data_IF_105965610206
#
_entry.id   IF_105965610206
#
_cell.length_a   1.000
_cell.length_b   1.000
_cell.length_c   1.000
_cell.angle_alpha   90.00
_cell.angle_beta   90.00
_cell.angle_gamma   90.00
#
_symmetry.space_group_name_H-M   'P 1'
#
loop_
_entity.id
_entity.type
_entity.pdbx_description
1 polymer ?
#
# COMPACT_ATOMS: atom_id res chain seq x y z
N UNK A 1 -22.00 6.07 -11.34
CA UNK A 1 -22.23 5.38 -12.26
C UNK A 1 -22.46 3.90 -11.78
N UNK A 2 -23.64 3.42 -12.15
CA UNK A 2 -23.82 1.69 -11.71
C UNK A 2 -22.99 1.32 -12.49
N UNK A 3 -21.99 0.04 -12.10
CA UNK A 3 -21.44 -1.43 -12.58
C UNK A 3 -21.99 -1.93 -12.04
N UNK A 4 -21.77 -2.86 -13.37
CA UNK A 4 -22.97 -4.22 -13.07
C UNK A 4 -22.07 -5.49 -13.90
N UNK A 5 -22.58 -6.82 -13.76
CA UNK A 5 -21.78 -7.74 -14.07
C UNK A 5 -21.88 -6.99 -16.05
N UNK A 6 -21.12 -7.53 -16.46
CA UNK A 6 -20.92 -7.68 -18.43
C UNK A 6 -20.05 -5.78 -18.57
N UNK A 7 -19.64 -5.14 -17.60
CA UNK A 7 -19.27 -3.88 -16.97
C UNK A 7 -17.73 -4.00 -16.86
N UNK A 8 -17.16 -5.06 -16.53
CA UNK A 8 -15.84 -5.37 -16.09
C UNK A 8 -14.74 -5.57 -17.69
N UNK A 9 -13.70 -4.85 -17.41
CA UNK A 9 -12.50 -4.31 -18.57
C UNK A 9 -13.35 -3.23 -19.63
N UNK A 10 -14.44 -3.10 -19.33
CA UNK A 10 -14.92 -1.49 -19.74
C UNK A 10 -14.42 -0.35 -18.79
N UNK A 11 -14.22 0.86 -19.78
CA UNK A 11 -13.88 2.06 -19.43
C UNK A 11 -14.57 2.81 -18.20
N UNK A 12 -14.27 3.20 -17.69
CA UNK A 12 -14.91 4.39 -16.94
C UNK A 12 -14.23 5.56 -16.98
N UNK A 13 -15.42 6.88 -17.12
CA UNK A 13 -14.91 7.86 -17.70
C UNK A 13 -15.02 8.68 -16.98
N UNK A 14 -14.47 10.16 -16.94
CA UNK A 14 -15.19 11.45 -16.25
C UNK A 14 -16.32 12.14 -16.97
N UNK A 15 -16.77 13.16 -16.54
CA UNK A 15 -17.52 14.10 -17.57
C UNK A 15 -16.98 14.88 -18.23
N UNK A 16 -15.66 14.91 -18.35
CA UNK A 16 -15.09 15.09 -19.91
C UNK A 16 -15.00 14.34 -21.17
N UNK A 17 -15.13 13.07 -20.64
CA UNK A 17 -15.16 12.32 -21.55
C UNK A 17 -13.45 11.65 -21.65
N UNK A 18 -13.18 11.83 -20.30
CA UNK A 18 -11.60 11.20 -20.28
C UNK A 18 -11.52 9.61 -19.23
N UNK A 19 -10.61 9.00 -20.01
CA UNK A 19 -10.69 7.85 -19.57
C UNK A 19 -10.13 7.45 -17.66
N UNK A 20 -10.24 7.51 -17.13
CA UNK A 20 -10.13 7.42 -15.50
C UNK A 20 -10.00 6.93 -14.84
N UNK A 21 -10.29 5.59 -15.47
CA UNK A 21 -10.24 3.93 -15.24
C UNK A 21 -10.20 3.07 -15.88
N UNK A 22 -10.41 1.42 -15.68
CA UNK A 22 -11.06 0.27 -15.96
C UNK A 22 -11.95 -0.47 -14.99
N UNK A 23 -12.77 -0.75 -15.33
CA UNK A 23 -13.95 -1.69 -14.10
C UNK A 23 -13.24 -3.00 -14.09
N UNK A 24 -13.56 -3.28 -12.82
CA UNK A 24 -12.92 -4.16 -12.82
C UNK A 24 -13.55 -5.74 -11.66
N UNK A 25 -14.01 -4.86 -10.98
CA UNK A 25 -14.96 -5.78 -9.98
C UNK A 25 -16.02 -5.30 -9.09
N UNK A 26 -17.21 -5.79 -8.86
CA UNK A 26 -18.07 -5.02 -8.08
C UNK A 26 -18.27 -6.15 -6.96
N UNK A 27 -18.45 -5.20 -5.79
CA UNK A 27 -19.02 -6.04 -4.85
C UNK A 27 -20.75 -6.52 -4.21
N UNK A 28 -20.71 -7.75 -4.67
CA UNK A 28 -21.80 -8.82 -4.80
C UNK A 28 -22.42 -8.87 -3.67
N UNK A 29 -23.81 -8.40 -2.95
CA UNK A 29 -24.96 -8.71 -1.84
C UNK A 29 -24.71 -10.58 -1.90
N UNK A 30 -24.29 -10.94 -0.77
CA UNK A 30 -24.16 -12.72 -0.92
C UNK A 30 -26.12 -12.82 -0.37
N UNK A 31 -26.79 -13.00 -1.50
CA UNK A 31 -28.13 -13.51 -1.38
C UNK A 31 -28.46 -14.88 -1.11
N UNK A 32 -28.75 -15.37 -0.16
CA UNK A 32 -28.98 -16.34 0.52
C UNK A 32 -30.05 -17.48 -0.75
N UNK A 33 -29.75 -18.11 -1.27
CA UNK A 33 -30.90 -19.43 -2.27
C UNK A 33 -31.42 -18.78 -3.50
N UNK A 34 -30.70 -18.32 -4.90
CA UNK A 34 -31.40 -18.51 -5.64
C UNK A 34 -31.36 -17.56 -6.64
N UNK A 35 -31.16 -15.78 -6.11
CA UNK A 35 -31.08 -14.85 -6.48
C UNK A 35 -29.70 -14.82 -7.69
N UNK A 36 -30.35 -13.57 -8.61
CA UNK A 36 -29.21 -13.10 -9.07
C UNK A 36 -28.55 -12.25 -8.28
N UNK A 37 -27.19 -12.46 -8.30
CA UNK A 37 -25.94 -11.53 -7.77
C UNK A 37 -26.19 -9.91 -7.94
N UNK A 38 -26.92 -9.20 -7.49
CA UNK A 38 -27.07 -7.66 -7.57
C UNK A 38 -25.66 -6.53 -7.23
N UNK A 39 -25.44 -5.86 -7.36
CA UNK A 39 -24.94 -4.86 -7.03
C UNK A 39 -24.75 -4.26 -5.94
N UNK A 40 -24.06 -4.49 -5.22
CA UNK A 40 -24.41 -3.73 -3.86
C UNK A 40 -24.15 -2.08 -3.79
N UNK A 41 -23.82 -1.48 -4.69
CA UNK A 41 -23.80 -0.65 -5.36
C UNK A 41 -22.21 0.25 -4.97
N UNK A 42 -21.48 -0.96 -4.64
CA UNK A 42 -19.79 -0.82 -4.43
C UNK A 42 -19.34 -1.24 -5.58
N UNK A 43 -18.21 -0.64 -6.65
CA UNK A 43 -17.83 -1.42 -7.21
C UNK A 43 -16.37 -0.78 -7.54
N UNK A 44 -15.32 -1.54 -7.54
CA UNK A 44 -13.94 -0.77 -7.76
C UNK A 44 -13.26 -1.43 -9.13
N UNK A 45 -12.70 0.19 -9.63
CA UNK A 45 -11.80 -0.11 -11.04
C UNK A 45 -10.62 0.11 -10.50
N UNK A 46 -9.48 0.06 -11.64
CA UNK A 46 -7.94 0.14 -12.16
C UNK A 46 -7.83 1.23 -12.55
N UNK A 47 -7.58 2.46 -11.19
CA UNK A 47 -6.91 3.88 -11.89
C UNK A 47 -6.19 3.72 -13.27
N UNK A 48 -6.45 4.82 -14.14
CA UNK A 48 -5.62 4.51 -15.06
C UNK A 48 -4.25 5.01 -15.26
N UNK A 49 -3.72 5.68 -14.14
CA UNK A 49 -2.34 5.99 -13.95
C UNK A 49 -1.68 4.49 -13.06
N UNK A 50 -2.58 3.34 -12.90
CA UNK A 50 -1.90 1.56 -12.77
C UNK A 50 -2.00 0.89 -14.36
N UNK A 51 -2.54 1.66 -14.93
CA UNK A 51 -2.57 1.08 -16.58
C UNK A 51 -2.08 1.45 -17.22
N UNK A 52 -1.43 2.59 -16.63
CA UNK A 52 -0.66 3.75 -17.66
C UNK A 52 0.81 3.26 -17.54
N UNK A 53 1.26 2.23 -16.08
CA UNK A 53 2.32 2.19 -15.62
C UNK A 53 2.33 0.88 -15.75
N UNK A 54 1.53 -0.43 -16.03
CA UNK A 54 1.78 -1.47 -16.19
C UNK A 54 1.52 -2.23 -17.33
N UNK A 55 0.57 -1.75 -18.29
CA UNK A 55 0.80 -2.01 -19.52
C UNK A 55 1.53 -1.72 -20.80
N UNK A 56 2.23 -0.64 -20.80
CA UNK A 56 3.42 -0.66 -21.37
C UNK A 56 4.39 -1.80 -21.12
N UNK A 57 4.63 -2.63 -19.54
CA UNK A 57 5.42 -2.89 -19.48
C UNK A 57 4.86 -4.58 -19.58
N UNK A 58 3.98 -5.20 -19.99
CA UNK A 58 3.84 -5.95 -20.39
C UNK A 58 3.20 -6.15 -21.97
N UNK A 59 3.33 -5.57 -22.38
CA UNK A 59 3.10 -5.05 -23.98
C UNK A 59 4.88 -5.60 -24.49
N UNK A 60 5.73 -4.98 -23.63
CA UNK A 60 6.96 -4.74 -23.79
C UNK A 60 8.17 -6.30 -23.68
N UNK A 61 7.67 -6.75 -22.31
CA UNK A 61 7.94 -8.29 -21.80
C UNK A 61 7.38 -8.89 -21.33
N UNK A 62 6.15 -8.58 -21.17
CA UNK A 62 5.00 -9.72 -20.86
C UNK A 62 4.88 -10.17 -19.21
N UNK A 63 5.28 -9.18 -18.68
CA UNK A 63 5.72 -8.80 -16.65
C UNK A 63 5.63 -7.14 -16.87
N UNK A 64 4.63 -7.25 -15.43
CA UNK A 64 4.47 -6.42 -15.12
C UNK A 64 5.59 -6.17 -13.30
N UNK A 65 6.62 -5.00 -13.60
CA UNK A 65 7.07 -5.18 -12.42
C UNK A 65 6.88 -4.13 -11.33
N UNK A 66 7.24 -4.41 -10.11
CA UNK A 66 6.30 -3.74 -8.77
C UNK A 66 7.40 -3.20 -7.90
N UNK A 67 7.76 -1.89 -7.51
CA UNK A 67 8.89 -1.65 -6.48
C UNK A 67 7.72 -2.22 -5.13
N UNK A 68 8.61 -2.28 -4.05
CA UNK A 68 8.33 -2.61 -2.70
C UNK A 68 9.97 -2.18 -1.78
N UNK A 69 9.33 -2.26 -0.59
CA UNK A 69 10.46 -1.76 0.58
C UNK A 69 10.94 -3.50 1.36
N UNK A 70 10.11 -4.21 0.87
CA UNK A 70 10.51 -5.33 1.71
C UNK A 70 9.60 -5.60 3.55
N UNK A 71 8.77 -4.81 3.76
CA UNK A 71 8.23 -4.03 4.99
C UNK A 71 7.06 -4.80 5.14
N UNK A 72 6.83 -4.86 6.38
CA UNK A 72 5.34 -5.41 7.07
C UNK A 72 4.48 -4.14 7.59
N UNK A 73 3.42 -3.47 7.41
CA UNK A 73 3.27 -2.51 8.27
C UNK A 73 2.11 -3.11 9.04
N UNK A 74 1.25 -1.90 9.48
CA UNK A 74 -0.30 -2.39 10.00
C UNK A 74 -1.14 -1.53 9.67
N UNK A 75 -2.30 -1.73 9.11
CA UNK A 75 -3.47 -1.11 8.27
C UNK A 75 -3.89 0.11 9.46
N UNK A 76 -3.92 -0.95 10.57
CA UNK A 76 -4.63 -0.54 11.42
C UNK A 76 -3.58 0.37 13.09
N UNK A 77 -3.06 1.05 12.41
CA UNK A 77 -2.09 2.24 13.51
C UNK A 77 -2.72 3.48 14.50
N UNK A 78 -3.17 2.72 15.43
CA UNK A 78 -4.18 2.85 16.38
C UNK A 78 -3.41 4.07 17.72
N UNK A 79 -4.45 4.55 18.79
CA UNK A 79 -4.34 5.23 19.32
C UNK A 79 -3.50 5.13 20.62
N UNK A 80 -3.71 3.54 21.11
CA UNK A 80 -2.83 2.80 21.85
C UNK A 80 -1.24 2.57 21.03
N UNK A 81 -1.73 1.93 20.39
CA UNK A 81 -0.26 1.86 19.19
C UNK A 81 0.76 3.28 19.52
N UNK A 82 0.03 4.57 19.08
CA UNK A 82 1.24 5.21 19.29
C UNK A 82 1.54 5.80 20.44
N UNK A 83 0.50 5.86 21.71
CA UNK A 83 0.63 5.91 23.02
C UNK A 83 2.11 4.70 23.85
N UNK A 84 2.11 3.83 23.09
CA UNK A 84 2.69 3.18 23.27
C UNK A 84 4.32 3.02 22.75
N UNK A 85 4.12 3.57 21.43
CA UNK A 85 5.70 3.79 20.98
C UNK A 85 5.81 5.45 21.46
N UNK A 86 5.10 6.10 22.57
CA UNK A 86 5.42 7.53 22.64
C UNK A 86 5.29 8.73 21.36
N UNK A 87 4.49 8.12 20.64
CA UNK A 87 3.92 9.24 19.63
C UNK A 87 2.74 10.13 19.49
N UNK A 88 2.95 11.65 19.49
CA UNK A 88 1.71 12.47 19.75
C UNK A 88 0.05 11.52 19.06
N UNK A 89 0.16 10.77 18.06
CA UNK A 89 -0.83 10.74 16.84
C UNK A 89 -0.74 9.55 16.04
N UNK A 90 -1.63 8.78 15.59
CA UNK A 90 -1.52 7.77 15.20
C UNK A 90 -1.64 7.91 13.45
N UNK A 91 -0.53 8.73 13.14
CA UNK A 91 -0.42 9.19 11.85
C UNK A 91 1.16 8.29 11.36
N UNK A 92 0.94 8.09 10.02
CA UNK A 92 2.09 7.51 9.22
C UNK A 92 2.06 6.37 8.83
N UNK A 93 2.65 5.72 8.39
CA UNK A 93 3.38 4.18 8.10
C UNK A 93 3.75 3.33 9.25
N UNK A 94 3.06 2.87 10.12
CA UNK A 94 4.09 2.01 11.17
C UNK A 94 4.60 0.46 10.54
N UNK A 95 5.87 0.43 10.64
CA UNK A 95 6.68 -0.56 10.62
C UNK A 95 6.43 -1.88 11.49
N UNK A 96 5.88 -2.71 11.48
CA UNK A 96 5.45 -3.50 12.17
C UNK A 96 6.55 -5.08 12.11
N UNK A 97 7.01 -4.86 10.84
CA UNK A 97 7.91 -6.18 10.50
C UNK A 97 9.22 -5.43 9.06
N UNK A 98 10.54 -6.08 9.60
CA UNK A 98 11.41 -5.74 8.37
C UNK A 98 11.53 -6.91 7.50
N UNK A 99 11.62 -7.35 6.56
CA UNK A 99 11.93 -8.46 6.21
C UNK A 99 14.06 -8.79 6.27
N UNK A 100 14.45 -9.77 6.70
CA UNK A 100 15.75 -9.81 6.86
C UNK A 100 16.65 -9.60 5.69
N UNK A 101 16.49 -10.04 4.40
CA UNK A 101 16.74 -9.66 3.12
C UNK A 101 16.27 -8.82 1.94
N UNK A 102 15.44 -8.08 3.26
CA UNK A 102 14.62 -7.41 2.30
C UNK A 102 15.12 -5.56 1.93
N UNK A 103 14.82 -4.92 0.66
CA UNK A 103 15.08 -3.95 0.31
C UNK A 103 15.54 -2.85 1.87
N UNK A 104 14.66 -2.77 2.72
CA UNK A 104 14.47 -1.93 4.02
C UNK A 104 15.29 -2.07 5.32
N UNK A 105 15.84 -3.83 4.96
CA UNK A 105 16.40 -4.26 5.85
C UNK A 105 17.44 -3.48 7.34
N UNK A 106 18.23 -3.00 6.26
CA UNK A 106 19.17 -2.33 6.91
C UNK A 106 19.00 -0.66 7.33
N UNK A 107 18.20 0.08 6.92
CA UNK A 107 17.74 1.36 6.92
C UNK A 107 16.43 1.47 8.32
N UNK A 108 15.32 0.56 7.80
CA UNK A 108 14.62 0.52 8.84
C UNK A 108 13.99 -0.55 10.12
N UNK A 109 14.05 -0.31 11.19
CA UNK A 109 13.18 -1.37 12.12
C UNK A 109 11.77 -1.47 12.51
N UNK A 110 11.51 -2.85 12.44
CA UNK A 110 10.03 -3.20 12.65
C UNK A 110 9.43 -3.23 14.45
N UNK A 111 8.37 -3.79 14.52
CA UNK A 111 8.15 -3.78 16.25
C UNK A 111 9.41 -5.23 16.75
N UNK A 112 9.91 -4.71 18.28
CA UNK A 112 10.34 -5.68 18.89
C UNK A 112 9.94 -6.74 19.26
N UNK A 113 8.52 -6.40 19.80
CA UNK A 113 7.82 -7.54 20.16
C UNK A 113 6.89 -8.39 19.44
N UNK A 114 6.91 -8.06 18.08
CA UNK A 114 6.05 -9.41 17.28
C UNK A 114 5.78 -11.16 17.90
N UNK A 115 6.62 -11.51 18.38
CA UNK A 115 6.83 -12.61 18.66
C UNK A 115 6.22 -12.87 19.91
N UNK A 116 6.15 -11.68 20.59
CA UNK A 116 5.59 -11.95 22.07
C UNK A 116 4.11 -12.12 21.88
N UNK A 117 3.14 -13.36 22.18
CA UNK A 117 1.75 -13.51 22.18
C UNK A 117 1.02 -12.92 23.47
N UNK A 118 1.49 -12.35 24.18
CA UNK A 118 0.97 -12.03 25.74
C UNK A 118 1.27 -10.27 24.92
N UNK A 119 1.71 -9.61 24.20
CA UNK A 119 1.93 -8.34 24.26
C UNK A 119 0.58 -7.51 23.51
N UNK A 120 0.07 -6.45 23.75
CA UNK A 120 -1.60 -6.14 23.31
C UNK A 120 -1.37 -5.44 22.15
N UNK A 121 -0.21 -4.62 22.11
CA UNK A 121 0.29 -3.71 20.74
C UNK A 121 2.09 -3.56 20.33
N UNK A 122 1.88 -3.95 18.83
CA UNK A 122 3.41 -3.59 18.78
C UNK A 122 4.37 -2.20 18.77
N UNK A 123 5.61 -2.39 19.92
CA UNK A 123 6.54 -1.33 19.88
C UNK A 123 7.93 -1.54 19.32
N UNK A 124 7.92 -0.38 19.43
CA UNK A 124 9.68 -0.45 18.86
C UNK A 124 9.67 0.05 17.24
N UNK A 125 8.95 -0.25 16.66
CA UNK A 125 8.95 -0.05 15.01
C UNK A 125 9.05 1.25 14.34
N UNK A 126 9.96 1.96 13.84
CA UNK A 126 9.81 2.76 12.92
C UNK A 126 8.15 3.59 12.42
N UNK A 127 8.13 4.33 12.30
CA UNK A 127 6.75 5.09 11.45
C UNK A 127 7.34 6.15 10.53
N UNK A 128 6.96 5.80 9.36
CA UNK A 128 7.37 6.73 8.06
C UNK A 128 6.24 7.37 7.95
N UNK A 129 6.72 9.00 8.06
CA UNK A 129 5.75 10.35 8.10
C UNK A 129 6.18 10.74 7.09
N UNK A 130 6.80 10.54 5.91
CA UNK A 130 7.06 11.12 4.54
C UNK A 130 7.84 9.85 3.49
N UNK A 131 7.78 10.30 2.46
CA UNK A 131 8.93 9.80 1.16
C UNK A 131 8.88 10.92 0.39
N UNK A 132 10.14 10.79 -0.26
CA UNK A 132 10.53 11.63 -1.00
C UNK A 132 10.37 13.44 -0.93
N UNK A 133 10.03 13.66 0.11
CA UNK A 133 9.32 14.77 0.94
C UNK A 133 7.73 14.99 0.73
N UNK A 134 7.22 13.63 0.10
CA UNK A 134 5.54 14.09 0.46
C UNK A 134 5.17 13.03 1.70
N UNK A 135 4.48 13.91 1.99
CA UNK A 135 3.97 13.41 3.51
C UNK A 135 2.99 12.09 3.32
N UNK A 136 3.30 10.74 4.27
CA UNK A 136 2.23 9.33 4.77
C UNK A 136 1.22 9.63 5.61
N UNK A 137 0.25 9.58 5.73
CA UNK A 137 -0.77 9.93 6.85
C UNK A 137 -1.28 8.41 7.05
N UNK A 138 -1.32 7.16 6.21
CA UNK A 138 -1.34 5.92 6.61
C UNK A 138 0.02 4.88 5.52
N UNK A 139 -0.54 3.63 6.28
CA UNK A 139 0.54 2.64 5.49
C UNK A 139 -0.11 2.47 3.96
N UNK A 140 -1.34 2.51 3.71
CA UNK A 140 -1.83 2.37 1.67
C UNK A 140 -1.48 3.70 1.37
N UNK A 141 -0.87 4.49 2.02
CA UNK A 141 -0.57 5.94 1.06
C UNK A 141 1.10 5.60 0.59
N UNK A 142 1.84 4.77 1.78
CA UNK A 142 2.99 4.30 1.28
C UNK A 142 3.36 3.38 0.13
N UNK A 143 2.21 2.54 0.23
CA UNK A 143 2.20 0.98 -0.68
C UNK A 143 1.86 1.98 -2.05
N UNK A 144 0.92 2.89 -1.81
CA UNK A 144 0.78 3.54 -3.34
C UNK A 144 1.76 4.43 -3.58
N UNK A 145 2.42 5.31 -2.99
CA UNK A 145 3.80 6.14 -3.77
C UNK A 145 4.57 4.74 -4.33
N UNK A 146 5.11 3.84 -3.65
CA UNK A 146 6.11 3.06 -3.51
C UNK A 146 5.72 1.96 -5.27
N UNK A 147 4.39 1.66 -5.14
CA UNK A 147 3.92 1.26 -5.97
C UNK A 147 3.83 2.00 -7.68
N UNK A 148 3.01 3.05 -7.60
CA UNK A 148 3.06 4.07 -8.20
C UNK A 148 4.19 5.04 -8.76
N UNK A 149 4.85 5.46 -7.67
CA UNK A 149 5.97 6.34 -8.34
C UNK A 149 7.33 6.33 -8.07
N UNK A 150 7.63 4.99 -7.66
CA UNK A 150 9.08 4.37 -7.73
C UNK A 150 9.21 3.27 -9.12
N UNK A 151 10.68 3.03 -9.28
CA UNK A 151 11.10 1.97 -9.91
C UNK A 151 12.05 1.14 -9.41
N UNK A 152 11.71 -0.08 -9.41
CA UNK A 152 13.25 -0.96 -9.01
C UNK A 152 14.09 -0.67 -9.01
N UNK A 153 15.58 -0.48 -8.39
CA UNK A 153 16.79 0.13 -7.43
C UNK A 153 16.88 1.84 -7.38
N UNK A 154 15.47 2.46 -7.61
CA UNK A 154 15.51 3.39 -7.06
C UNK A 154 16.02 4.04 -5.83
N UNK A 155 16.30 4.93 -5.37
CA UNK A 155 16.62 5.50 -4.42
C UNK A 155 15.65 6.62 -4.07
N UNK A 156 15.29 5.95 -2.78
CA UNK A 156 13.70 7.07 -1.68
C UNK A 156 14.74 7.54 -0.45
N UNK A 157 14.23 8.45 0.04
CA UNK A 157 14.29 9.37 0.96
C UNK A 157 12.80 9.14 2.21
N UNK A 158 13.34 8.39 2.76
CA UNK A 158 11.88 8.24 4.22
C UNK A 158 12.66 8.95 5.33
N UNK A 159 11.08 9.68 5.53
CA UNK A 159 11.37 10.45 6.97
C UNK A 159 10.78 9.32 7.81
N UNK A 160 11.48 9.23 8.69
CA UNK A 160 10.88 8.14 9.94
C UNK A 160 10.93 8.65 11.56
N UNK A 161 9.90 8.47 11.83
CA UNK A 161 9.79 8.78 13.50
C UNK A 161 10.41 7.41 13.79
N UNK A 162 11.77 7.56 14.91
CA UNK A 162 12.39 6.65 16.08
C UNK A 162 12.57 6.43 16.99
N UNK A 163 11.64 5.90 17.86
CA UNK A 163 11.47 6.49 19.10
C UNK A 163 11.35 7.67 19.56
N UNK A 164 10.34 8.65 19.08
CA UNK A 164 9.26 9.78 19.04
C UNK A 164 10.68 10.39 18.24
N UNK A 165 11.93 10.37 17.69
CA UNK A 165 13.06 11.37 17.07
C UNK A 165 12.61 11.29 15.56
N UNK A 166 12.54 12.09 14.90
CA UNK A 166 12.49 12.54 13.41
C UNK A 166 14.33 12.25 12.99
N UNK A 167 14.00 11.21 11.49
CA UNK A 167 15.06 10.68 11.01
C UNK A 167 15.27 10.80 9.55
N UNK A 168 15.91 10.81 8.91
CA UNK A 168 15.95 10.48 7.31
C UNK A 168 16.62 9.46 7.05
N UNK A 169 16.50 8.37 6.44
CA UNK A 169 17.28 6.96 6.25
C UNK A 169 16.81 7.09 4.17
N UNK A 170 17.76 6.66 3.78
CA UNK A 170 17.74 6.08 2.25
C UNK A 170 17.38 4.75 2.26
N UNK A 171 16.41 3.75 1.13
CA UNK A 171 16.22 2.73 1.03
C UNK A 171 16.52 2.92 -0.47
N UNK A 172 16.93 1.76 -1.14
CA UNK A 172 16.97 1.25 -2.39
C UNK A 172 15.91 0.41 -2.76
N UNK A 173 14.45 0.95 -3.48
CA UNK A 173 13.45 0.09 -3.52
C UNK A 173 14.06 -1.07 -3.85
N UNK A 174 13.59 -2.42 -3.91
CA UNK A 174 13.58 -3.98 -4.57
C UNK A 174 12.60 -3.78 -5.23
N UNK A 175 12.60 -4.85 -6.53
CA UNK A 175 12.02 -5.92 -6.99
C UNK A 175 10.86 -6.49 -6.18
N UNK A 176 9.75 -6.26 -6.49
CA UNK A 176 8.64 -7.55 -5.47
C UNK A 176 8.86 -8.89 -5.78
N UNK A 177 9.55 -9.84 -5.24
CA UNK A 177 9.37 -11.00 -5.76
C UNK A 177 7.86 -12.09 -6.18
N UNK A 178 7.79 -12.53 -7.12
CA UNK A 178 7.00 -13.15 -8.04
C UNK A 178 6.11 -14.15 -7.20
N UNK A 179 4.98 -14.29 -6.48
CA UNK A 179 5.08 -15.14 -5.66
C UNK A 179 4.27 -16.37 -7.09
N UNK A 180 4.77 -17.21 -7.06
CA UNK A 180 4.71 -18.88 -7.55
C UNK A 180 3.68 -19.59 -7.55
#
# INVERSE_FOLDING_TARGET
AAINPGNSGGPLFDLSGQVIGVNAQIETMNIQAGGVPGNSGVGFSIPASVVNKVVPQLIASGKARWSYLGIQGSSDFTVEMAKANNLAEPRGAYVAGVQPDGPAAQALKGASNLDDQNAEVPIGGDVITAIDGEPIDDFDDLLSYVALKTEPGQDVRLTVLRGGTEQEVTVTVGERPNRD
#
